data_IF_207095143487
#
_entry.id   IF_207095143487
#
_cell.length_a   1.000
_cell.length_b   1.000
_cell.length_c   1.000
_cell.angle_alpha   90.00
_cell.angle_beta   90.00
_cell.angle_gamma   90.00
#
_symmetry.space_group_name_H-M   'P 1'
#
loop_
_entity.id
_entity.type
_entity.pdbx_description
1 polymer ?
#
# COMPACT_ATOMS: atom_id res chain seq x y z
N UNK A 1 -49.70 -35.11 0.46
CA UNK A 1 -48.88 -34.20 0.89
C UNK A 1 -47.91 -34.01 1.23
N UNK A 2 -47.08 -34.63 1.23
CA UNK A 2 -45.40 -34.76 1.65
C UNK A 2 -43.75 -34.32 0.84
N UNK A 3 -44.80 -34.08 -0.32
CA UNK A 3 -43.57 -34.39 -1.46
C UNK A 3 -42.94 -32.38 -2.13
N UNK A 4 -43.90 -32.05 -1.68
CA UNK A 4 -44.03 -30.22 -1.61
C UNK A 4 -42.91 -29.69 -0.48
N UNK A 5 -42.82 -30.07 0.49
CA UNK A 5 -41.66 -29.85 1.34
C UNK A 5 -40.46 -30.12 1.53
N UNK A 6 -39.73 -31.18 1.10
CA UNK A 6 -38.99 -31.68 0.35
C UNK A 6 -37.99 -30.96 -0.52
N UNK A 7 -38.72 -30.42 -1.53
CA UNK A 7 -37.97 -29.22 -2.41
C UNK A 7 -37.86 -28.24 -2.07
N UNK A 8 -38.12 -27.42 -0.89
CA UNK A 8 -37.84 -25.97 -0.90
C UNK A 8 -36.90 -26.41 0.41
N UNK A 9 -36.50 -27.00 0.80
CA UNK A 9 -35.75 -27.17 1.85
C UNK A 9 -34.00 -27.57 1.31
N UNK A 10 -34.05 -28.03 0.72
CA UNK A 10 -32.87 -28.49 -0.50
C UNK A 10 -32.42 -27.22 -1.39
N UNK A 11 -33.11 -26.51 -1.53
CA UNK A 11 -32.74 -25.45 -2.20
C UNK A 11 -32.84 -24.45 -1.57
N UNK A 12 -33.13 -24.13 -0.44
CA UNK A 12 -32.53 -22.96 0.30
C UNK A 12 -31.32 -23.93 1.08
N UNK A 13 -31.36 -24.63 1.50
CA UNK A 13 -29.70 -25.69 2.02
C UNK A 13 -28.68 -25.23 1.14
N UNK A 14 -28.73 -25.58 -0.19
CA UNK A 14 -27.53 -25.05 -0.94
C UNK A 14 -27.44 -23.81 -1.23
N UNK A 15 -28.56 -22.74 -1.05
CA UNK A 15 -28.82 -21.39 -1.70
C UNK A 15 -27.47 -20.97 -0.30
N UNK A 16 -27.19 -21.52 0.98
CA UNK A 16 -27.23 -20.83 2.32
C UNK A 16 -25.84 -21.28 2.21
N UNK A 17 -25.37 -22.67 1.75
CA UNK A 17 -24.48 -23.22 1.69
C UNK A 17 -23.65 -22.36 0.45
N UNK A 18 -24.02 -21.93 -0.44
CA UNK A 18 -23.27 -21.54 -1.50
C UNK A 18 -22.79 -20.19 -0.88
N UNK A 19 -23.76 -19.26 -0.42
CA UNK A 19 -23.39 -17.96 0.36
C UNK A 19 -22.17 -18.31 0.98
N UNK A 20 -22.03 -19.48 2.27
CA UNK A 20 -20.90 -19.05 2.84
C UNK A 20 -19.60 -19.32 2.60
N UNK A 21 -19.92 -20.30 1.18
CA UNK A 21 -18.18 -20.60 0.29
C UNK A 21 -18.05 -19.25 -0.29
N UNK A 22 -18.72 -18.92 -0.54
CA UNK A 22 -18.52 -17.10 -1.07
C UNK A 22 -17.87 -16.13 -0.47
N UNK A 23 -18.59 -16.20 1.01
CA UNK A 23 -18.08 -15.40 1.88
C UNK A 23 -16.46 -15.81 2.48
N UNK A 24 -16.46 -17.21 3.03
CA UNK A 24 -15.43 -17.39 2.69
C UNK A 24 -13.61 -17.08 1.79
N UNK A 25 -14.74 -17.14 0.49
CA UNK A 25 -13.68 -17.14 -0.64
C UNK A 25 -13.59 -15.36 -0.60
N UNK A 26 -14.31 -14.77 -0.44
CA UNK A 26 -14.16 -13.11 -0.49
C UNK A 26 -13.45 -12.67 0.78
N UNK A 27 -13.93 -13.51 2.16
CA UNK A 27 -12.65 -12.96 2.85
C UNK A 27 -11.18 -13.51 2.42
N UNK A 28 -10.85 -14.54 2.18
CA UNK A 28 -9.71 -14.72 1.76
C UNK A 28 -8.94 -13.84 0.88
N UNK A 29 -9.83 -13.75 -0.23
CA UNK A 29 -9.48 -12.79 -0.79
C UNK A 29 -8.57 -11.40 -0.88
N UNK A 30 -9.57 -10.82 0.18
CA UNK A 30 -9.61 -9.43 1.51
C UNK A 30 -8.03 -9.51 2.00
N UNK A 31 -8.37 -10.54 2.38
CA UNK A 31 -6.60 -10.93 3.81
C UNK A 31 -5.61 -11.08 2.84
N UNK A 32 -5.71 -11.65 1.38
CA UNK A 32 -4.77 -12.04 0.36
C UNK A 32 -4.26 -10.50 -0.26
N UNK A 33 -4.98 -9.73 -0.03
CA UNK A 33 -5.13 -7.97 -0.88
C UNK A 33 -3.86 -7.31 0.37
N UNK A 34 -4.69 -7.30 1.60
CA UNK A 34 -4.15 -6.41 2.83
C UNK A 34 -2.36 -7.71 2.64
N UNK A 35 -2.35 -8.90 2.74
CA UNK A 35 -0.87 -9.41 3.17
C UNK A 35 0.26 -8.80 1.32
N UNK A 36 -0.81 -8.72 0.55
CA UNK A 36 -0.06 -8.46 -1.12
C UNK A 36 0.31 -6.49 -0.88
N UNK A 37 -0.65 -6.11 -0.32
CA UNK A 37 -0.15 -4.71 -0.31
C UNK A 37 0.92 -4.52 0.65
N UNK A 38 0.99 -4.82 2.41
CA UNK A 38 2.04 -4.76 3.28
C UNK A 38 3.53 -5.24 1.91
N UNK A 39 3.55 -6.55 1.46
CA UNK A 39 4.66 -6.71 1.19
C UNK A 39 5.07 -6.22 0.17
N UNK A 40 4.39 -5.18 -0.52
CA UNK A 40 4.91 -4.36 -1.77
C UNK A 40 5.08 -3.12 -0.77
N UNK A 41 4.96 -3.02 -0.14
CA UNK A 41 4.86 -1.40 1.04
C UNK A 41 6.33 -1.56 1.42
N UNK A 42 6.91 -2.64 2.30
CA UNK A 42 7.89 -2.75 2.79
C UNK A 42 9.09 -3.22 1.27
N UNK A 43 8.89 -3.30 0.76
CA UNK A 43 10.12 -3.71 -0.64
C UNK A 43 10.14 -2.28 -1.38
N UNK A 44 9.26 -1.28 -1.92
CA UNK A 44 9.05 -0.32 -1.99
C UNK A 44 10.13 0.59 -0.95
N UNK A 45 9.87 0.79 0.32
CA UNK A 45 10.61 1.20 1.29
C UNK A 45 11.97 0.77 1.34
N UNK A 46 12.28 -0.28 1.40
CA UNK A 46 13.99 -1.13 0.66
C UNK A 46 14.50 -0.27 0.03
N UNK A 47 13.62 -0.29 -1.66
CA UNK A 47 14.47 0.21 -2.71
C UNK A 47 14.23 1.48 -2.60
N UNK A 48 13.68 2.52 -2.20
CA UNK A 48 13.34 3.84 -2.13
C UNK A 48 14.41 4.36 -1.31
N UNK A 49 14.98 3.98 -0.40
CA UNK A 49 15.55 3.94 0.79
C UNK A 49 17.40 3.72 0.17
N UNK A 50 17.36 2.80 -0.25
CA UNK A 50 18.64 2.70 -1.33
C UNK A 50 19.00 4.04 -2.79
N UNK A 51 17.61 4.42 -2.68
CA UNK A 51 17.91 5.45 -3.92
C UNK A 51 18.56 6.94 -3.12
N UNK A 52 17.80 7.31 -1.65
CA UNK A 52 18.38 8.05 -0.96
C UNK A 52 19.28 7.92 -0.65
N UNK A 53 19.47 6.98 -0.27
CA UNK A 53 21.11 6.98 0.28
C UNK A 53 22.36 7.06 -0.87
N UNK A 54 22.24 6.35 -2.09
CA UNK A 54 22.72 6.83 -3.38
C UNK A 54 22.97 8.48 -3.37
N UNK A 55 21.45 8.58 -3.63
CA UNK A 55 21.40 10.65 -4.00
C UNK A 55 21.66 11.58 -3.29
N UNK A 56 21.33 11.40 -1.71
CA UNK A 56 21.69 11.99 -0.53
C UNK A 56 23.51 11.98 0.27
N UNK A 57 23.69 10.64 -0.13
CA UNK A 57 25.23 9.67 0.31
C UNK A 57 25.28 9.97 1.71
N UNK A 58 24.03 9.25 2.37
CA UNK A 58 23.89 9.45 3.86
C UNK A 58 23.43 8.25 4.41
N UNK A 59 23.26 8.00 5.32
CA UNK A 59 23.33 6.58 6.20
C UNK A 59 21.62 6.66 6.44
N UNK A 60 20.86 5.00 6.75
CA UNK A 60 19.67 4.58 7.17
C UNK A 60 19.08 5.32 8.00
N UNK A 61 19.83 5.34 9.14
CA UNK A 61 19.92 6.22 10.44
C UNK A 61 19.39 7.64 10.24
N UNK A 62 19.93 8.52 9.07
CA UNK A 62 19.91 9.81 8.41
C UNK A 62 18.53 10.30 8.26
N UNK A 63 17.68 9.33 7.91
CA UNK A 63 15.98 9.77 7.45
C UNK A 63 15.26 8.94 7.71
N UNK A 64 14.13 9.34 7.61
CA UNK A 64 12.25 8.35 7.64
C UNK A 64 11.81 9.02 6.19
N UNK A 65 11.80 8.02 5.76
CA UNK A 65 10.30 8.06 4.88
C UNK A 65 8.96 8.07 5.39
N UNK A 66 8.09 9.65 4.76
CA UNK A 66 7.09 9.82 5.54
C UNK A 66 5.70 9.49 4.11
N UNK A 67 4.94 9.70 4.81
CA UNK A 67 3.56 9.13 3.46
C UNK A 67 2.71 10.64 3.79
N UNK A 68 2.60 11.36 2.56
CA UNK A 68 1.83 12.46 2.11
C UNK A 68 0.98 12.61 3.00
N UNK A 69 0.64 13.52 3.68
CA UNK A 69 -0.92 13.97 4.06
C UNK A 69 -1.62 14.25 3.47
N UNK A 70 -1.63 14.68 1.72
CA UNK A 70 -2.03 15.22 0.98
C UNK A 70 -2.52 13.92 -0.33
N UNK A 71 -3.85 13.68 0.13
CA UNK A 71 -4.44 12.78 -0.45
C UNK A 71 -4.12 12.64 -2.68
N UNK A 72 -3.52 13.52 -2.80
CA UNK A 72 -3.51 13.76 -4.13
C UNK A 72 -1.80 13.60 -4.78
N UNK A 73 -0.93 14.03 -3.06
CA UNK A 73 0.22 13.36 -3.30
C UNK A 73 0.79 11.95 -2.91
N UNK A 74 -0.35 11.32 -1.89
CA UNK A 74 -0.25 9.49 -1.66
C UNK A 74 0.06 8.86 -3.24
N UNK A 75 0.97 8.06 -3.08
CA UNK A 75 1.45 7.35 -4.13
C UNK A 75 2.11 7.54 -5.15
N UNK A 76 2.72 9.33 -5.39
CA UNK A 76 2.80 10.49 -6.57
C UNK A 76 4.24 10.23 -5.91
N UNK A 77 4.02 11.01 -4.46
CA UNK A 77 5.51 11.92 -4.08
C UNK A 77 5.03 10.80 -2.80
N UNK A 78 6.62 10.96 -2.44
CA UNK A 78 7.55 10.38 -0.87
C UNK A 78 7.97 11.55 -0.17
N UNK A 79 8.00 11.62 1.27
CA UNK A 79 8.34 12.91 1.74
C UNK A 79 9.79 11.82 2.89
N UNK A 80 10.97 12.55 2.42
CA UNK A 80 12.15 11.92 3.30
C UNK A 80 12.28 13.13 4.21
N UNK A 81 12.45 12.84 5.66
CA UNK A 81 12.56 13.58 6.71
C UNK A 81 13.94 13.13 6.96
N UNK A 82 14.28 13.83 7.02
CA UNK A 82 16.45 14.18 7.53
C UNK A 82 16.51 14.02 9.22
N UNK A 83 17.00 14.12 9.70
CA UNK A 83 17.41 14.02 11.36
C UNK A 83 17.83 15.28 11.02
N UNK A 84 18.54 15.93 10.60
CA UNK A 84 19.21 17.46 10.32
C UNK A 84 17.83 18.40 10.08
N UNK A 85 16.51 17.63 10.03
CA UNK A 85 16.10 18.93 10.29
C UNK A 85 15.01 19.13 8.39
N UNK A 86 15.62 18.71 7.39
CA UNK A 86 15.39 18.89 6.20
C UNK A 86 14.23 18.33 5.91
N UNK A 87 13.76 18.53 5.02
CA UNK A 87 12.32 17.35 4.44
C UNK A 87 12.70 17.92 3.09
N UNK A 88 12.01 16.99 2.33
CA UNK A 88 12.19 16.84 0.62
C UNK A 88 11.42 15.95 0.20
N UNK A 89 10.38 16.32 -0.71
CA UNK A 89 9.56 15.87 -1.60
C UNK A 89 10.66 15.23 -3.11
N UNK A 90 10.06 13.90 -2.50
CA UNK A 90 10.93 13.33 -4.19
C UNK A 90 9.77 12.49 -4.96
N UNK A 91 10.36 12.07 -5.97
CA UNK A 91 8.91 11.38 -6.95
C UNK A 91 10.16 10.30 -7.84
N UNK A 92 10.30 9.50 -7.20
CA UNK A 92 10.72 8.24 -7.98
C UNK A 92 10.48 7.92 -9.62
N UNK A 93 11.46 7.96 -10.32
CA UNK A 93 10.49 6.83 -11.56
C UNK A 93 9.96 6.14 -11.92
N UNK A 94 8.99 5.63 -12.41
CA UNK A 94 8.33 4.19 -12.46
C UNK A 94 9.13 3.92 -14.04
N UNK A 95 9.51 4.32 -14.74
CA UNK A 95 11.14 3.94 -15.99
C UNK A 95 12.06 2.84 -15.06
N UNK A 96 12.43 1.85 -15.61
CA UNK A 96 14.10 1.46 -15.46
C UNK A 96 14.89 2.32 -16.65
N UNK A 97 16.31 2.90 -15.55
CA UNK A 97 16.61 2.64 -14.32
C UNK A 97 15.49 3.65 -13.65
N UNK A 98 15.28 3.02 -12.15
CA UNK A 98 14.54 3.95 -11.34
C UNK A 98 15.59 4.52 -10.45
N UNK A 99 14.87 6.26 -10.80
CA UNK A 99 15.84 7.11 -10.52
C UNK A 99 14.92 8.17 -9.78
N UNK A 100 15.77 9.24 -8.74
CA UNK A 100 14.64 10.05 -8.10
C UNK A 100 14.53 11.36 -9.39
N UNK A 101 13.70 11.82 -9.66
CA UNK A 101 13.27 12.37 -10.81
C UNK A 101 12.61 13.86 -10.52
N UNK A 102 12.16 14.18 -9.07
CA UNK A 102 11.80 15.46 -8.97
C UNK A 102 12.51 15.52 -7.11
N UNK A 103 12.91 16.22 -6.82
CA UNK A 103 13.56 16.50 -5.71
C UNK A 103 13.51 17.96 -5.25
N UNK A 104 12.95 17.93 -4.40
CA UNK A 104 12.25 19.69 -3.58
C UNK A 104 12.33 19.33 -2.30
N UNK A 105 13.26 20.44 -2.13
CA UNK A 105 13.57 20.67 -0.89
C UNK A 105 12.36 21.48 -0.12
N UNK A 106 11.43 21.04 0.97
CA UNK A 106 10.36 21.61 1.76
C UNK A 106 10.65 22.37 3.18
N UNK A 107 10.86 23.41 3.04
CA UNK A 107 10.69 24.47 4.08
C UNK A 107 10.02 24.45 5.58
N UNK A 108 8.90 23.71 5.50
CA UNK A 108 7.88 22.81 6.57
C UNK A 108 7.14 21.49 5.92
N UNK A 109 7.03 20.97 7.38
CA UNK A 109 5.68 19.81 6.96
C UNK A 109 4.68 20.13 7.04
N UNK A 110 4.20 21.51 7.22
CA UNK A 110 3.12 21.94 7.27
C UNK A 110 2.52 21.83 5.44
N UNK A 111 3.13 22.04 4.63
CA UNK A 111 3.12 22.18 3.46
C UNK A 111 2.60 21.02 2.46
N UNK A 112 2.40 19.91 3.18
CA UNK A 112 2.47 18.53 2.60
C UNK A 112 1.23 17.22 3.65
#
# INVERSE_FOLDING_TARGET
>A
MANAIFSISGNLGGMLGFLLTLIVVCSFLLFFNLICESIVEEKRHKRIGKLIQQEFECDEDAYTILEPTNPNAKGVYDIVAFTSGAYYMIRCSDSKPKKIIVKEKLDSLKDI
#
